data_IF_929766420360
#
_entry.id   IF_929766420360
#
_cell.length_a   1.000
_cell.length_b   1.000
_cell.length_c   1.000
_cell.angle_alpha   90.00
_cell.angle_beta   90.00
_cell.angle_gamma   90.00
#
_symmetry.space_group_name_H-M   'P 1'
#
loop_
_entity.id
_entity.type
_entity.pdbx_description
1 polymer ?
#
# COMPACT_ATOMS: atom_id res chain seq x y z
N UNK A 1 -5.22 -10.19 -21.56
CA UNK A 1 -6.73 -10.58 -21.54
C UNK A 1 -6.32 -11.73 -20.05
N UNK A 2 -5.65 -12.56 -20.50
CA UNK A 2 -5.50 -13.17 -19.31
C UNK A 2 -4.59 -12.59 -17.71
N UNK A 3 -4.01 -11.52 -17.77
CA UNK A 3 -3.59 -10.97 -16.99
C UNK A 3 -4.37 -9.90 -16.03
N UNK A 4 -5.25 -9.21 -16.53
CA UNK A 4 -6.51 -8.74 -16.42
C UNK A 4 -7.47 -9.87 -15.25
N UNK A 5 -7.58 -10.79 -15.75
CA UNK A 5 -7.92 -11.85 -14.94
C UNK A 5 -7.63 -12.12 -13.70
N UNK A 6 -5.99 -12.51 -14.16
CA UNK A 6 -5.30 -12.60 -12.87
C UNK A 6 -5.77 -11.84 -11.85
N UNK A 7 -5.48 -10.29 -12.39
CA UNK A 7 -5.31 -9.28 -11.05
C UNK A 7 -6.78 -8.90 -10.68
N UNK A 8 -7.91 -8.90 -11.08
CA UNK A 8 -9.15 -9.06 -10.77
C UNK A 8 -9.44 -10.26 -9.36
N UNK A 9 -9.43 -11.48 -10.21
CA UNK A 9 -9.15 -12.87 -9.18
C UNK A 9 -8.49 -12.22 -8.01
N UNK A 10 -7.08 -12.19 -7.83
CA UNK A 10 -5.96 -12.15 -7.27
C UNK A 10 -6.55 -10.72 -6.00
N UNK A 11 -7.19 -9.36 -6.33
CA UNK A 11 -7.19 -8.84 -5.58
C UNK A 11 -8.73 -8.91 -5.06
N UNK A 12 -9.63 -9.37 -5.65
CA UNK A 12 -11.30 -9.58 -5.08
C UNK A 12 -10.38 -10.98 -3.75
N UNK A 13 -9.89 -11.86 -4.22
CA UNK A 13 -9.48 -12.46 -3.07
C UNK A 13 -8.21 -12.00 -1.95
N UNK A 14 -7.42 -11.08 -2.29
CA UNK A 14 -7.18 -10.39 -1.44
C UNK A 14 -8.00 -9.53 -0.19
N UNK A 15 -8.93 -9.17 -0.63
CA UNK A 15 -10.18 -8.47 0.15
C UNK A 15 -10.68 -9.47 1.02
N UNK A 16 -11.04 -10.62 0.54
CA UNK A 16 -11.65 -11.23 1.63
C UNK A 16 -11.05 -11.72 2.19
N UNK A 17 -9.46 -12.35 2.14
CA UNK A 17 -8.82 -12.81 3.07
C UNK A 17 -8.59 -11.97 4.26
N UNK A 18 -8.51 -10.52 3.63
CA UNK A 18 -8.05 -9.13 4.28
C UNK A 18 -9.22 -9.17 5.83
N UNK A 19 -10.87 -9.54 5.18
CA UNK A 19 -12.40 -9.60 5.65
C UNK A 19 -11.93 -11.17 7.16
N UNK A 20 -11.54 -12.09 6.11
CA UNK A 20 -11.49 -13.21 7.16
C UNK A 20 -10.46 -12.81 8.35
N UNK A 21 -9.43 -12.27 7.93
CA UNK A 21 -8.28 -11.92 8.81
C UNK A 21 -8.82 -11.19 10.22
N UNK A 22 -9.59 -10.09 9.78
CA UNK A 22 -10.25 -9.13 10.57
C UNK A 22 -11.18 -10.03 11.99
N UNK A 23 -11.83 -10.73 10.99
CA UNK A 23 -12.58 -12.27 12.25
C UNK A 23 -11.84 -13.11 13.09
N UNK A 24 -10.38 -13.07 12.39
CA UNK A 24 -9.48 -14.48 13.23
C UNK A 24 -8.29 -13.78 13.19
N UNK A 25 -8.53 -12.59 13.14
CA UNK A 25 -6.68 -11.93 13.78
C UNK A 25 -6.22 -12.09 15.16
N UNK A 26 -7.19 -12.60 16.37
CA UNK A 26 -6.32 -13.45 17.33
C UNK A 26 -6.70 -14.78 17.61
N UNK A 27 -6.82 -15.67 16.42
CA UNK A 27 -6.98 -16.90 16.69
C UNK A 27 -5.77 -17.59 15.97
N UNK A 28 -4.78 -17.59 17.08
CA UNK A 28 -3.19 -18.41 16.82
C UNK A 28 -3.71 -19.68 16.38
N UNK A 29 -3.34 -20.83 15.23
CA UNK A 29 -2.34 -20.17 14.47
C UNK A 29 -3.04 -20.04 12.94
N UNK A 30 -4.26 -19.81 13.10
CA UNK A 30 -5.04 -19.27 11.64
C UNK A 30 -4.56 -18.23 11.83
N UNK A 31 -4.50 -17.16 12.11
CA UNK A 31 -3.92 -15.53 11.73
C UNK A 31 -2.80 -15.84 10.75
N UNK A 32 -2.16 -16.56 11.12
CA UNK A 32 -0.58 -16.61 10.51
C UNK A 32 -1.07 -17.30 8.95
N UNK A 33 -1.59 -18.37 9.28
CA UNK A 33 -2.47 -19.14 7.59
C UNK A 33 -3.14 -17.85 6.75
N UNK A 34 -4.02 -17.45 7.33
CA UNK A 34 -4.67 -16.41 6.38
C UNK A 34 -3.58 -15.14 6.20
N UNK A 35 -2.79 -14.66 6.83
CA UNK A 35 -1.77 -13.95 6.90
C UNK A 35 -0.93 -14.12 5.24
N UNK A 36 -0.42 -15.52 5.48
CA UNK A 36 0.86 -16.03 4.49
C UNK A 36 -0.19 -16.36 3.05
N UNK A 37 -1.25 -16.61 3.25
CA UNK A 37 -2.47 -16.75 2.33
C UNK A 37 -2.40 -15.12 1.63
N UNK A 38 -2.83 -14.39 2.28
CA UNK A 38 -3.03 -12.94 1.87
C UNK A 38 -1.41 -12.48 1.14
N UNK A 39 -1.08 -12.40 1.87
CA UNK A 39 0.91 -11.95 1.14
C UNK A 39 1.07 -12.29 -0.06
N UNK A 40 0.73 -13.53 -0.51
CA UNK A 40 1.05 -14.50 -1.52
C UNK A 40 0.03 -14.14 -2.52
N UNK A 41 -1.07 -13.74 -1.97
CA UNK A 41 -2.13 -13.70 -3.16
C UNK A 41 -1.89 -12.05 -3.54
N UNK A 42 -1.54 -11.38 -2.66
CA UNK A 42 -1.14 -9.87 -3.15
C UNK A 42 0.15 -9.69 -3.46
N UNK A 43 1.25 -10.97 -3.58
CA UNK A 43 2.14 -10.77 -4.24
C UNK A 43 1.92 -11.29 -6.09
N UNK A 44 0.77 -12.01 -6.13
CA UNK A 44 0.40 -12.61 -7.18
C UNK A 44 -0.31 -10.99 -8.25
N UNK A 45 -1.19 -10.21 -7.35
CA UNK A 45 -1.52 -8.77 -8.12
C UNK A 45 -0.41 -8.60 -8.20
N UNK A 46 0.83 -8.23 -7.57
CA UNK A 46 1.78 -7.17 -7.63
C UNK A 46 1.92 -7.25 -8.94
N UNK A 47 2.34 -8.36 -8.65
CA UNK A 47 3.45 -9.15 -10.09
C UNK A 47 3.19 -9.25 -11.33
N UNK A 48 1.40 -9.34 -11.28
CA UNK A 48 1.12 -8.78 -12.37
C UNK A 48 0.62 -7.06 -12.88
N UNK A 49 0.53 -6.94 -12.38
CA UNK A 49 0.77 -5.31 -12.27
C UNK A 49 1.97 -4.90 -12.53
N UNK A 50 2.97 -5.23 -12.31
CA UNK A 50 4.31 -5.25 -12.59
C UNK A 50 4.67 -5.35 -14.21
N UNK A 51 4.17 -6.35 -14.89
CA UNK A 51 4.47 -6.76 -15.97
C UNK A 51 3.73 -5.75 -17.11
N UNK A 52 3.13 -4.58 -16.82
CA UNK A 52 2.53 -3.58 -17.43
C UNK A 52 3.77 -2.29 -17.93
N UNK A 53 4.79 -2.97 -16.86
CA UNK A 53 5.99 -1.71 -17.09
C UNK A 53 7.15 -2.20 -17.34
N UNK A 54 7.96 -1.39 -17.90
CA UNK A 54 9.17 -1.62 -18.26
C UNK A 54 10.28 -2.11 -16.64
N UNK A 55 10.99 -2.94 -16.91
CA UNK A 55 11.84 -3.24 -16.13
C UNK A 55 12.70 -2.61 -15.20
N UNK A 56 13.25 -1.50 -15.93
CA UNK A 56 13.62 -0.37 -15.44
C UNK A 56 13.09 0.61 -14.66
N UNK A 57 12.09 0.58 -15.30
CA UNK A 57 11.37 1.84 -14.23
C UNK A 57 10.82 0.66 -12.72
N UNK A 58 10.17 -0.44 -13.15
CA UNK A 58 10.36 -1.31 -11.71
C UNK A 58 11.22 -1.38 -11.00
N UNK A 59 12.63 -1.65 -11.31
CA UNK A 59 13.90 -1.26 -10.33
C UNK A 59 13.56 -0.32 -9.54
N UNK A 60 13.63 1.12 -10.39
CA UNK A 60 13.51 2.38 -9.54
C UNK A 60 12.79 2.87 -8.61
N UNK A 61 11.40 1.85 -9.04
CA UNK A 61 10.53 2.24 -7.45
C UNK A 61 10.86 1.29 -6.55
N UNK A 62 11.33 0.28 -6.72
CA UNK A 62 11.46 -0.67 -5.64
C UNK A 62 12.61 0.14 -5.02
N UNK A 63 13.66 0.36 -5.77
CA UNK A 63 14.74 0.94 -4.57
C UNK A 63 14.59 2.50 -4.41
N UNK A 64 13.57 3.21 -4.78
CA UNK A 64 12.60 4.13 -4.49
C UNK A 64 12.03 3.84 -3.34
N UNK A 65 11.13 3.17 -2.90
CA UNK A 65 10.01 2.69 -2.19
C UNK A 65 11.02 2.10 -1.03
N UNK A 66 12.01 1.41 -1.36
CA UNK A 66 12.66 1.01 0.08
C UNK A 66 13.77 2.25 0.75
N UNK A 67 13.72 3.08 -0.13
CA UNK A 67 14.61 4.11 0.68
C UNK A 67 13.64 5.06 1.62
N UNK A 68 12.65 5.40 0.57
CA UNK A 68 11.61 6.08 1.34
C UNK A 68 10.77 5.08 2.50
N UNK A 69 10.52 4.09 2.71
CA UNK A 69 10.10 3.16 3.52
C UNK A 69 11.73 3.38 4.94
N UNK A 70 12.16 3.20 4.38
CA UNK A 70 13.48 2.83 5.51
C UNK A 70 13.39 4.35 6.42
N UNK A 71 14.03 5.27 5.46
CA UNK A 71 14.25 6.47 5.87
C UNK A 71 12.85 6.93 6.50
N UNK A 72 11.57 6.66 6.44
CA UNK A 72 10.46 6.81 7.31
C UNK A 72 10.42 6.45 8.32
N UNK A 73 10.35 5.11 8.56
CA UNK A 73 10.57 4.15 9.57
C UNK A 73 11.51 4.47 10.36
N UNK A 74 13.02 4.79 10.40
CA UNK A 74 13.94 5.06 10.95
C UNK A 74 13.74 7.12 11.45
N UNK A 75 13.38 7.42 11.01
CA UNK A 75 12.46 9.09 11.00
C UNK A 75 11.90 8.44 12.48
N UNK A 76 10.63 7.99 11.95
CA UNK A 76 9.32 7.92 12.82
C UNK A 76 10.00 7.06 14.66
N UNK A 77 10.96 6.03 14.44
CA UNK A 77 11.51 5.29 15.40
C UNK A 77 12.70 6.53 16.84
N UNK A 78 13.02 7.49 16.09
CA UNK A 78 13.84 8.63 16.40
C UNK A 78 13.13 9.58 16.90
N UNK A 79 11.60 9.82 16.44
CA UNK A 79 10.81 11.40 16.25
C UNK A 79 10.26 11.05 18.04
N UNK A 80 10.34 12.50 18.20
CA UNK A 80 9.45 12.62 19.76
C UNK A 80 8.14 13.02 19.10
N UNK A 81 7.58 13.29 18.31
CA UNK A 81 6.61 13.48 17.53
C UNK A 81 5.40 12.79 18.04
N UNK A 82 4.47 13.26 18.70
CA UNK A 82 2.96 12.50 18.46
C UNK A 82 2.17 12.53 16.91
N UNK A 83 2.14 10.94 16.56
CA UNK A 83 1.35 11.14 15.00
C UNK A 83 0.02 10.82 15.07
N UNK A 84 -0.42 10.06 16.11
CA UNK A 84 -1.46 9.27 16.29
C UNK A 84 -3.14 10.59 15.46
N UNK A 85 -2.75 11.97 15.71
CA UNK A 85 -3.40 12.70 15.52
C UNK A 85 -3.68 13.03 13.78
N UNK A 86 -2.61 12.00 13.42
CA UNK A 86 -3.11 12.11 11.49
C UNK A 86 -4.01 11.03 10.85
N UNK A 87 -4.42 9.81 11.87
CA UNK A 87 -4.85 9.11 11.69
C UNK A 87 -6.60 9.65 10.75
N UNK A 88 -7.09 10.53 10.78
CA UNK A 88 -8.33 10.78 10.49
C UNK A 88 -8.22 11.96 9.35
N UNK A 89 -6.87 12.30 9.13
CA UNK A 89 -6.36 13.06 8.23
C UNK A 89 -6.26 11.95 6.84
N UNK A 90 -5.39 11.14 6.95
CA UNK A 90 -5.30 10.37 6.47
C UNK A 90 -5.92 9.35 5.70
N UNK A 91 -7.33 9.02 6.45
CA UNK A 91 -8.20 7.84 6.70
C UNK A 91 -9.37 8.97 5.53
N UNK A 92 -9.38 10.40 5.67
CA UNK A 92 -10.03 11.28 4.63
C UNK A 92 -9.29 11.02 3.04
N UNK A 93 -8.22 11.41 3.48
CA UNK A 93 -7.35 11.29 1.94
C UNK A 93 -7.54 9.99 1.46
N UNK A 94 -7.57 8.50 2.31
CA UNK A 94 -7.51 7.66 2.09
C UNK A 94 -8.84 7.19 0.70
N UNK A 95 -9.82 7.67 1.16
CA UNK A 95 -11.10 7.74 0.73
C UNK A 95 -11.70 8.80 -0.89
N UNK A 96 -10.50 10.02 -0.61
CA UNK A 96 -10.42 10.59 -1.54
C UNK A 96 -9.73 10.20 -2.84
N UNK A 97 -8.52 9.41 -2.01
CA UNK A 97 -7.90 8.38 -2.88
C UNK A 97 -8.74 7.35 -4.41
N UNK A 98 -9.30 6.75 -3.28
CA UNK A 98 -10.19 5.92 -3.84
C UNK A 98 -11.51 6.16 -4.63
N UNK A 99 -11.89 7.33 -4.14
CA UNK A 99 -13.02 7.93 -5.25
C UNK A 99 -12.60 8.37 -6.55
N UNK A 100 -11.59 9.10 -6.72
CA UNK A 100 -10.77 9.56 -7.78
C UNK A 100 -9.64 8.49 -8.39
N UNK A 101 -9.77 7.71 -8.01
CA UNK A 101 -9.71 6.17 -9.01
C UNK A 101 -10.43 6.06 -9.50
N UNK A 102 -11.85 5.67 -8.96
CA UNK A 102 -12.91 5.56 -10.10
C UNK A 102 -13.07 6.57 -11.23
N UNK A 103 -13.18 7.92 -10.39
CA UNK A 103 -13.05 8.93 -11.52
C UNK A 103 -12.31 8.82 -12.94
N UNK A 104 -10.86 8.65 -12.83
CA UNK A 104 -10.01 8.05 -13.96
C UNK A 104 -10.27 7.23 -15.19
N UNK A 105 -11.61 6.54 -14.19
CA UNK A 105 -11.90 5.63 -15.46
C UNK A 105 -12.75 6.30 -16.85
N UNK A 106 -13.21 7.88 -16.34
CA UNK A 106 -13.45 8.52 -17.00
C UNK A 106 -13.00 9.69 -17.76
N UNK A 107 -11.50 10.09 -16.92
CA UNK A 107 -11.17 11.66 -17.57
C UNK A 107 -9.36 10.69 -17.31
N UNK A 108 -9.68 9.99 -18.76
CA UNK A 108 -7.94 9.34 -18.51
C UNK A 108 -6.71 10.55 -19.44
N UNK A 109 -5.97 11.24 -18.48
CA UNK A 109 -4.85 11.93 -18.92
C UNK A 109 -3.75 11.92 -18.27
N UNK A 110 -2.11 11.81 -18.97
CA UNK A 110 -1.27 12.08 -18.22
C UNK A 110 -1.27 12.35 -16.85
N UNK A 111 -1.20 14.32 -17.20
CA UNK A 111 -1.57 14.51 -15.97
C UNK A 111 -1.91 14.45 -14.72
N UNK A 112 -3.51 13.57 -15.16
CA UNK A 112 -4.10 13.06 -13.87
C UNK A 112 -3.55 11.76 -12.84
N UNK A 113 -2.50 10.91 -13.86
CA UNK A 113 -2.35 10.08 -14.13
C UNK A 113 -0.83 10.35 -12.96
N UNK A 114 0.01 11.45 -13.55
CA UNK A 114 0.65 12.12 -12.26
C UNK A 114 0.61 12.77 -10.95
N UNK A 115 -0.79 12.86 -10.73
CA UNK A 115 -0.92 13.72 -9.85
C UNK A 115 -1.47 12.77 -8.96
N UNK A 116 -2.27 11.99 -9.46
CA UNK A 116 -2.66 10.89 -8.67
C UNK A 116 -2.07 9.82 -8.64
N UNK A 117 -0.73 9.67 -8.92
CA UNK A 117 0.45 9.05 -8.57
C UNK A 117 1.01 9.04 -7.44
N UNK A 118 1.43 10.85 -7.44
CA UNK A 118 2.01 11.49 -6.70
C UNK A 118 1.32 11.73 -5.30
N UNK A 119 -0.08 12.25 -5.11
CA UNK A 119 -1.00 12.53 -3.99
C UNK A 119 -1.39 11.15 -3.57
N UNK A 120 -1.12 10.02 -3.90
CA UNK A 120 -1.00 8.78 -3.19
C UNK A 120 0.38 8.11 -2.71
N UNK A 121 1.49 8.61 -3.14
CA UNK A 121 2.77 8.29 -2.74
C UNK A 121 2.84 9.24 -1.34
N UNK A 122 2.48 10.44 -1.92
CA UNK A 122 2.21 11.46 -0.50
C UNK A 122 1.70 10.83 0.82
N UNK A 123 0.30 10.05 0.49
CA UNK A 123 -0.50 9.85 1.89
C UNK A 123 0.14 8.35 2.21
N UNK A 124 0.40 7.47 1.15
CA UNK A 124 1.30 6.21 1.64
C UNK A 124 2.42 6.90 2.66
N UNK A 125 3.09 7.82 1.94
CA UNK A 125 4.33 7.92 2.96
C UNK A 125 3.92 8.47 4.27
N UNK A 126 2.51 9.02 5.05
CA UNK A 126 1.94 9.33 5.87
C UNK A 126 1.33 8.52 6.81
N UNK A 127 0.81 7.10 5.64
CA UNK A 127 0.34 6.28 6.85
C UNK A 127 1.69 5.14 6.92
N UNK A 128 2.70 5.29 6.65
CA UNK A 128 3.82 4.52 6.79
C UNK A 128 4.67 5.32 8.24
N UNK A 129 4.63 6.80 8.55
CA UNK A 129 5.28 7.76 9.80
C UNK A 129 3.64 7.14 10.61
N UNK A 130 2.55 6.87 10.56
CA UNK A 130 1.33 6.87 11.16
C UNK A 130 1.46 5.75 12.21
N UNK A 131 1.63 4.64 11.17
CA UNK A 131 1.42 2.76 10.91
C UNK A 131 2.73 2.52 12.52
N UNK A 132 3.73 3.08 11.65
CA UNK A 132 4.81 2.95 12.23
C UNK A 132 4.99 3.63 13.57
N UNK A 133 4.38 5.04 13.82
CA UNK A 133 4.17 5.38 15.14
C UNK A 133 3.04 4.46 16.06
N UNK A 134 2.33 4.01 15.26
CA UNK A 134 0.88 3.22 16.39
C UNK A 134 1.39 2.07 17.09
N UNK A 135 2.22 1.01 15.88
CA UNK A 135 2.92 -0.03 16.25
C UNK A 135 4.01 0.29 17.34
N UNK A 136 4.78 1.31 17.44
CA UNK A 136 5.89 1.63 18.45
C UNK A 136 5.15 1.92 20.13
N UNK A 137 3.98 2.27 19.99
CA UNK A 137 3.24 3.30 20.92
C UNK A 137 1.60 2.81 21.64
N UNK A 138 1.15 2.18 20.48
CA UNK A 138 -0.02 2.30 21.06
C UNK A 138 -0.75 0.41 20.83
N UNK A 139 0.01 -0.08 19.60
CA UNK A 139 -0.55 -1.41 19.33
C UNK A 139 0.06 -2.30 20.44
N UNK A 140 -1.07 -3.07 20.76
CA UNK A 140 -0.49 -4.29 21.95
C UNK A 140 0.55 -5.46 21.04
N UNK A 141 1.44 -6.19 21.71
CA UNK A 141 2.05 -7.35 20.87
C UNK A 141 1.10 -8.68 20.30
N UNK A 142 -0.30 -8.42 20.52
CA UNK A 142 -1.25 -9.45 20.12
C UNK A 142 -1.65 -9.03 18.74
N UNK A 143 -1.22 -7.72 18.46
CA UNK A 143 -2.04 -6.78 17.23
C UNK A 143 -0.83 -6.67 16.15
N UNK A 144 0.23 -7.92 16.22
CA UNK A 144 1.42 -7.96 15.03
C UNK A 144 1.17 -8.52 14.23
N UNK A 145 -0.58 -9.02 13.91
CA UNK A 145 -1.04 -9.43 12.85
C UNK A 145 -1.21 -8.24 11.81
N UNK A 146 -2.05 -7.43 12.64
CA UNK A 146 -2.79 -5.83 11.99
C UNK A 146 -1.28 -5.33 11.56
N UNK A 147 -0.85 -5.08 12.71
CA UNK A 147 0.46 -3.97 12.63
C UNK A 147 1.12 -4.24 11.16
N UNK A 148 1.41 -5.23 10.87
CA UNK A 148 2.03 -6.31 9.53
C UNK A 148 1.32 -6.19 8.32
N UNK A 149 -0.17 -5.93 8.35
CA UNK A 149 -0.68 -6.29 6.78
C UNK A 149 -1.09 -4.55 6.72
N UNK A 150 -1.37 -3.35 7.84
CA UNK A 150 -1.53 -2.15 7.71
C UNK A 150 0.00 -1.58 6.97
N UNK A 151 1.45 -2.14 7.53
CA UNK A 151 2.72 -1.39 6.81
C UNK A 151 2.84 -2.30 5.28
N UNK A 152 2.86 -3.61 5.56
CA UNK A 152 2.74 -4.18 4.62
C UNK A 152 1.92 -3.44 3.09
N UNK A 153 0.41 -3.11 3.36
CA UNK A 153 -0.53 -2.46 2.20
C UNK A 153 0.16 -1.22 2.14
N UNK A 154 0.59 -0.44 3.57
CA UNK A 154 1.48 1.00 3.23
C UNK A 154 2.47 0.87 2.33
N UNK A 155 3.59 0.11 2.20
CA UNK A 155 4.93 -0.05 0.91
C UNK A 155 4.35 -0.83 -0.11
N UNK A 156 3.27 -1.59 -0.33
CA UNK A 156 2.48 -1.89 -1.70
C UNK A 156 2.08 -1.06 -2.44
N UNK A 157 1.17 -0.31 -1.91
CA UNK A 157 0.56 1.23 -2.18
C UNK A 157 1.47 2.09 -2.82
N UNK A 158 2.46 2.49 -1.94
CA UNK A 158 3.14 3.36 -1.99
C UNK A 158 4.44 2.84 -3.35
N UNK A 159 4.97 1.47 -3.64
CA UNK A 159 5.80 1.14 -4.70
C UNK A 159 4.54 1.56 -6.10
N UNK A 160 3.34 0.89 -6.07
CA UNK A 160 2.24 0.90 -7.19
C UNK A 160 2.27 2.47 -7.24
N UNK A 161 2.18 3.66 -6.36
CA UNK A 161 1.95 4.71 -6.85
C UNK A 161 2.97 5.28 -7.94
N UNK A 162 4.57 5.33 -6.58
CA UNK A 162 5.44 5.39 -7.21
C UNK A 162 6.37 4.91 -8.91
N UNK A 163 5.77 3.96 -8.94
CA UNK A 163 5.64 3.11 -10.62
C UNK A 163 4.92 3.71 -11.27
N UNK A 164 3.40 4.10 -11.12
CA UNK A 164 2.56 4.47 -11.92
C UNK A 164 3.08 5.91 -12.16
N UNK A 165 4.08 7.26 -11.28
CA UNK A 165 3.97 8.09 -11.16
C UNK A 165 5.42 8.31 -12.13
N UNK A 166 6.69 7.26 -12.21
CA UNK A 166 7.94 7.51 -12.72
C UNK A 166 7.50 6.69 -14.26
N UNK A 167 6.40 5.97 -13.96
CA UNK A 167 5.96 5.73 -16.09
C UNK A 167 5.14 6.82 -16.58
N UNK A 168 4.28 7.31 -16.05
CA UNK A 168 3.81 8.82 -16.51
C UNK A 168 4.95 9.82 -16.68
N UNK A 169 5.88 10.27 -15.89
CA UNK A 169 7.22 10.92 -16.07
C UNK A 169 7.90 10.66 -17.31
N UNK A 170 7.93 9.10 -17.55
CA UNK A 170 8.79 8.81 -19.02
C UNK A 170 7.96 8.78 -19.95
N UNK A 171 6.72 9.14 -19.94
CA UNK A 171 6.38 9.15 -21.34
C UNK A 171 5.99 10.47 -21.72
N UNK A 172 6.10 11.24 -21.16
CA UNK A 172 6.29 13.05 -21.37
C UNK A 172 7.61 13.33 -21.31
#
# INVERSE_FOLDING_TARGET
MIDITVVLVSAIGSLVLIIALAFYRHQHPINLYLLAAFTLLESVSVATAVTFYEYSIVLQAFFLTAAVFLGLTAYTFQSKRDFSKLGAGLFSGLWILIIAGFMKLFFQNDTVELLFAGAGALLFCGFIIYDTHLLMHQLSPEEHVLASINLYLDIVNLFLHILRMLDSMKKN
#
